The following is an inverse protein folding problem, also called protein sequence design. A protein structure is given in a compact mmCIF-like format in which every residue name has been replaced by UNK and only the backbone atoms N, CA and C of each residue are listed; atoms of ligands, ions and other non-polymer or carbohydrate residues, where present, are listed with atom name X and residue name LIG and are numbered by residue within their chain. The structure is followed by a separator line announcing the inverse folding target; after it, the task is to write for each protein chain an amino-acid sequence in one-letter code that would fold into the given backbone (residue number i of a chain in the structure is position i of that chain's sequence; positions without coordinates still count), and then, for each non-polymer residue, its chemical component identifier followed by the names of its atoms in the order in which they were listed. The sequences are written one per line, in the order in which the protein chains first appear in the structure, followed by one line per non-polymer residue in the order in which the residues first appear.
data_IF_857957047637
#
_entry.id   IF_857957047637
#
_cell.length_a   1.000
_cell.length_b   1.000
_cell.length_c   1.000
_cell.angle_alpha   90.00
_cell.angle_beta   90.00
_cell.angle_gamma   90.00
#
_symmetry.space_group_name_H-M   'P 1'
#
loop_
_entity.id
_entity.type
_entity.pdbx_description
1 polymer ?
#
# COMPACT_ATOMS: atom_id res chain seq x y z
N UNK A 1 0.43 -11.59 27.24
CA UNK A 1 0.28 -10.24 26.83
C UNK A 1 1.28 -9.69 25.64
N UNK A 2 0.38 -9.33 24.38
CA UNK A 2 0.78 -8.18 23.56
C UNK A 2 -0.32 -7.83 23.16
N UNK A 3 -0.95 -6.94 23.44
CA UNK A 3 -2.07 -6.23 22.94
C UNK A 3 -1.33 -5.29 22.11
N UNK A 4 -1.11 -5.88 20.86
CA UNK A 4 -0.87 -4.55 19.51
C UNK A 4 -1.95 -4.04 19.43
N UNK A 5 -2.26 -2.88 19.77
CA UNK A 5 -3.32 -1.74 19.67
C UNK A 5 -2.86 -1.89 18.08
N UNK A 6 -4.71 -2.06 17.64
CA UNK A 6 -5.18 -1.54 16.39
C UNK A 6 -5.04 -0.49 15.70
N UNK A 7 -4.13 -0.41 14.71
CA UNK A 7 -4.52 1.75 14.19
C UNK A 7 -5.86 0.88 13.51
N UNK A 8 -6.32 1.90 13.87
CA UNK A 8 -7.81 2.30 13.88
C UNK A 8 -8.39 2.95 11.81
N UNK A 9 -8.30 1.98 11.15
CA UNK A 9 -8.18 2.55 9.65
C UNK A 9 -8.52 1.00 8.73
N UNK A 10 -8.04 -0.07 8.86
CA UNK A 10 -8.58 -1.24 8.49
C UNK A 10 -7.97 -2.54 8.97
N UNK A 11 -8.75 -3.17 9.18
CA UNK A 11 -8.09 -4.51 9.84
C UNK A 11 -7.18 -5.93 8.92
N UNK A 12 -5.81 -5.21 8.95
CA UNK A 12 -5.56 -6.19 8.18
C UNK A 12 -5.55 -8.01 8.56
N UNK A 13 -5.71 -9.06 7.74
CA UNK A 13 -6.22 -10.39 8.27
C UNK A 13 -4.79 -11.09 8.05
N UNK A 14 -3.82 -11.48 8.96
CA UNK A 14 -3.07 -12.00 8.57
C UNK A 14 -2.77 -13.65 8.37
N UNK A 15 -3.09 -13.96 7.07
CA UNK A 15 -2.86 -15.07 6.75
C UNK A 15 -1.31 -15.57 6.37
N UNK A 16 -0.61 -16.12 7.29
CA UNK A 16 0.73 -16.49 7.00
C UNK A 16 1.21 -15.47 6.83
N UNK A 17 2.85 -15.50 6.32
CA UNK A 17 3.63 -13.84 6.20
C UNK A 17 2.78 -13.16 5.04
N UNK A 18 1.86 -13.53 5.15
CA UNK A 18 1.32 -12.47 3.90
C UNK A 18 0.09 -11.99 4.36
N UNK A 19 0.22 -10.89 4.48
CA UNK A 19 -1.28 -9.63 5.21
C UNK A 19 -2.72 -9.68 3.71
N UNK A 20 -3.80 -10.04 4.21
CA UNK A 20 -4.81 -9.93 3.30
C UNK A 20 -5.44 -8.86 4.08
N UNK A 21 -5.59 -7.46 3.05
CA UNK A 21 -6.38 -6.28 4.16
C UNK A 21 -7.86 -6.33 2.71
N UNK A 22 -8.88 -6.45 4.59
CA UNK A 22 -10.09 -6.40 3.75
C UNK A 22 -10.76 -5.53 5.03
N UNK A 23 -12.19 -4.75 4.43
CA UNK A 23 -12.92 -4.20 5.24
C UNK A 23 -13.52 -4.96 5.91
N UNK A 24 -13.63 -5.54 7.27
CA UNK A 24 -14.01 -6.35 8.10
C UNK A 24 -15.30 -5.88 8.43
N UNK A 25 -16.47 -7.24 8.41
CA UNK A 25 -18.07 -6.60 8.41
C UNK A 25 -18.22 -6.83 10.05
N UNK A 26 -17.14 -7.08 10.96
CA UNK A 26 -17.38 -7.01 12.55
C UNK A 26 -16.31 -6.30 12.78
N UNK A 27 -17.24 -5.06 13.74
CA UNK A 27 -17.41 -4.49 14.87
C UNK A 27 -18.54 -3.73 14.85
N UNK A 28 -19.17 -3.59 15.87
CA UNK A 28 -20.34 -3.31 15.92
C UNK A 28 -20.86 -1.81 16.02
N UNK A 29 -21.72 -1.30 15.59
CA UNK A 29 -21.77 0.74 15.21
C UNK A 29 -21.58 0.89 14.03
N UNK A 30 -23.00 1.58 13.56
CA UNK A 30 -22.33 2.42 12.09
C UNK A 30 -22.26 3.53 11.73
N UNK A 31 -20.67 3.30 11.84
CA UNK A 31 -19.34 4.67 11.56
C UNK A 31 -18.42 4.20 10.49
N UNK A 32 -18.59 3.33 9.56
CA UNK A 32 -17.66 3.01 8.47
C UNK A 32 -18.75 2.69 6.96
N UNK A 33 -19.79 3.99 7.01
CA UNK A 33 -19.44 4.79 6.09
C UNK A 33 -19.16 4.64 5.27
N UNK A 34 -20.57 4.26 3.88
CA UNK A 34 -20.64 4.44 2.25
C UNK A 34 -19.15 5.58 1.69
N UNK A 35 -18.58 5.53 2.52
CA UNK A 35 -17.16 6.51 1.93
C UNK A 35 -15.60 5.98 2.44
N UNK A 36 -14.73 6.52 1.44
CA UNK A 36 -13.71 5.97 1.12
C UNK A 36 -12.35 5.69 2.40
N UNK A 37 -12.25 4.77 2.48
CA UNK A 37 -11.52 3.90 3.33
C UNK A 37 -10.14 4.12 3.08
N UNK A 38 -8.85 4.44 4.26
CA UNK A 38 -7.73 4.68 4.41
C UNK A 38 -6.66 3.19 4.62
N UNK A 39 -6.15 3.00 3.36
CA UNK A 39 -4.99 1.87 3.92
C UNK A 39 -3.48 2.51 4.20
N UNK A 40 -3.20 2.44 5.44
CA UNK A 40 -2.27 2.84 6.21
C UNK A 40 -0.99 1.90 6.33
N UNK A 41 -0.09 2.62 5.85
CA UNK A 41 1.44 1.81 5.71
C UNK A 41 2.52 2.59 6.52
N UNK A 42 3.14 2.12 7.21
CA UNK A 42 4.51 2.66 8.23
C UNK A 42 5.52 1.86 7.26
N UNK A 43 6.62 2.34 7.78
CA UNK A 43 8.08 1.60 7.17
C UNK A 43 7.96 0.22 7.93
N UNK A 44 8.20 -1.02 7.34
CA UNK A 44 8.26 -2.22 7.65
C UNK A 44 7.31 -3.08 7.83
N UNK A 45 5.79 -2.11 7.74
CA UNK A 45 4.77 -2.53 7.40
C UNK A 45 4.63 -3.75 6.06
N UNK A 46 5.54 -3.30 5.34
CA UNK A 46 5.49 -3.63 3.76
C UNK A 46 7.20 -4.55 3.51
N UNK A 47 6.97 -5.72 3.10
CA UNK A 47 8.54 -6.32 3.13
C UNK A 47 8.40 -7.34 2.16
N UNK A 48 7.28 -7.46 1.38
CA UNK A 48 7.44 -8.28 -0.05
C UNK A 48 7.58 -7.73 -1.06
N UNK A 49 8.41 -8.62 -1.95
CA UNK A 49 8.93 -7.78 -3.11
C UNK A 49 8.71 -7.95 -4.24
N UNK A 50 7.56 -8.96 -4.12
CA UNK A 50 7.39 -9.94 -5.36
C UNK A 50 5.90 -10.39 -5.25
N UNK A 51 4.84 -10.80 -6.76
CA UNK A 51 4.13 -11.26 -6.77
C UNK A 51 4.24 -12.41 -5.83
N UNK A 52 2.84 -12.26 -5.29
CA UNK A 52 2.94 -13.76 -4.07
C UNK A 52 3.11 -13.34 -2.85
N UNK A 53 4.60 -12.66 -2.61
CA UNK A 53 5.08 -12.38 -1.19
C UNK A 53 4.56 -11.44 -0.88
N UNK A 54 4.51 -10.10 -1.55
CA UNK A 54 3.50 -9.20 -1.42
C UNK A 54 2.32 -9.38 -0.68
N UNK A 55 1.73 -8.04 0.10
CA UNK A 55 0.66 -8.13 1.10
C UNK A 55 -0.63 -7.73 -0.42
N UNK A 56 -1.93 -8.01 0.52
CA UNK A 56 -2.80 -8.08 -0.72
C UNK A 56 -4.75 -7.38 -0.11
N UNK A 57 -4.60 -6.38 -1.09
CA UNK A 57 -5.72 -5.06 -0.86
C UNK A 57 -6.62 -6.05 -1.34
N UNK A 58 -7.96 -6.54 -1.16
CA UNK A 58 -9.19 -6.91 -1.86
C UNK A 58 -10.35 -6.31 -2.64
N UNK A 59 -10.52 -5.38 -1.69
CA UNK A 59 -11.64 -5.01 -2.17
C UNK A 59 -11.43 -2.72 -2.02
N UNK A 60 -10.60 -2.75 -2.53
CA UNK A 60 -9.80 -1.21 -2.97
C UNK A 60 -10.72 -0.44 -4.05
N UNK A 61 -11.44 0.47 -3.78
CA UNK A 61 -12.25 1.31 -4.43
C UNK A 61 -12.12 2.63 -4.48
N UNK A 62 -11.74 2.72 -5.90
CA UNK A 62 -11.16 4.40 -6.27
C UNK A 62 -13.35 5.38 -6.16
N UNK A 63 -14.02 4.53 -6.94
CA UNK A 63 -15.33 4.85 -6.54
C UNK A 63 -16.20 5.27 -4.90
N UNK A 64 -15.67 4.32 -4.28
CA UNK A 64 -15.75 4.32 -2.54
C UNK A 64 -15.40 5.61 -2.02
N UNK A 65 -13.75 5.69 -2.82
CA UNK A 65 -13.06 6.84 -2.69
C UNK A 65 -11.49 6.89 -1.81
N UNK A 66 -11.71 5.60 -1.87
CA UNK A 66 -10.46 4.80 -1.35
C UNK A 66 -9.04 4.97 -1.54
N UNK A 67 -8.37 5.30 -0.17
CA UNK A 67 -7.09 5.99 -0.40
C UNK A 67 -5.84 5.19 -0.27
N UNK A 68 -4.48 5.19 -0.84
CA UNK A 68 -3.19 4.28 -0.15
C UNK A 68 -2.29 5.29 0.59
N UNK A 69 -2.33 5.75 1.78
CA UNK A 69 -1.52 6.09 3.03
C UNK A 69 -0.42 5.94 3.21
N UNK A 70 0.88 6.17 2.59
CA UNK A 70 2.14 5.89 2.25
C UNK A 70 2.61 7.38 2.98
N UNK A 71 2.42 8.40 3.71
CA UNK A 71 3.06 9.15 3.85
C UNK A 71 3.44 9.03 5.31
N UNK A 72 3.10 7.99 6.13
CA UNK A 72 4.32 7.58 7.20
C UNK A 72 4.99 6.10 7.00
N UNK A 73 5.46 6.09 5.74
CA UNK A 73 6.27 5.23 5.29
C UNK A 73 7.51 6.07 4.64
N UNK A 74 8.83 5.58 5.13
CA UNK A 74 10.08 6.45 4.29
C UNK A 74 10.32 6.13 3.47
N UNK A 75 10.24 6.63 2.02
CA UNK A 75 10.36 7.09 1.08
C UNK A 75 11.91 6.93 0.54
N UNK A 76 12.81 7.71 1.80
CA UNK A 76 14.58 7.21 1.19
C UNK A 76 15.07 6.93 2.17
N UNK A 77 15.49 5.26 2.37
CA UNK A 77 16.09 5.01 3.57
C UNK A 77 17.86 5.17 3.80
N UNK A 78 17.89 6.40 2.62
CA UNK A 78 19.37 6.85 3.03
C UNK A 78 19.41 8.35 3.74
N UNK A 79 18.31 8.66 3.86
CA UNK A 79 18.14 10.08 4.42
C UNK A 79 17.58 9.52 5.58
N UNK A 80 17.65 10.62 6.83
CA UNK A 80 17.42 10.69 7.98
C UNK A 80 15.83 11.36 7.82
N UNK A 81 14.55 10.57 8.55
CA UNK A 81 13.38 11.27 8.55
C UNK A 81 12.84 10.30 8.19
N UNK A 82 11.37 10.99 7.26
CA UNK A 82 10.42 10.01 6.73
C UNK A 82 10.38 10.86 5.51
N UNK A 83 10.53 10.30 3.97
CA UNK A 83 10.14 10.89 3.37
C UNK A 83 8.87 10.78 2.28
N UNK A 84 8.82 11.90 1.32
CA UNK A 84 7.37 11.33 0.52
C UNK A 84 7.78 10.57 -0.66
N UNK A 85 6.92 9.90 -0.95
CA UNK A 85 7.28 9.16 -2.73
C UNK A 85 7.18 10.27 -3.61
N UNK A 86 7.61 9.68 -4.83
CA UNK A 86 7.47 10.49 -5.87
C UNK A 86 6.52 9.27 -7.03
N UNK A 87 5.43 9.52 -7.10
CA UNK A 87 4.66 8.80 -8.61
C UNK A 87 5.03 8.76 -9.34
N UNK A 88 5.54 8.09 -10.14
CA UNK A 88 5.71 8.01 -11.83
C UNK A 88 5.29 6.91 -12.66
N UNK A 89 3.69 6.94 -11.96
CA UNK A 89 2.60 5.78 -12.76
C UNK A 89 3.10 5.18 -13.41
N UNK A 90 3.05 4.47 -14.48
CA UNK A 90 3.77 3.09 -15.27
C UNK A 90 4.81 2.98 -16.02
N UNK A 91 5.73 4.03 -15.59
CA UNK A 91 7.03 4.42 -15.68
C UNK A 91 7.75 3.08 -15.46
N UNK A 92 8.96 2.95 -15.51
CA UNK A 92 10.06 1.84 -14.94
C UNK A 92 11.18 2.60 -13.98
N UNK A 93 11.39 2.32 -13.08
CA UNK A 93 12.26 3.00 -12.05
C UNK A 93 13.94 3.67 -12.64
N UNK A 94 14.08 4.43 -12.37
CA UNK A 94 14.93 5.36 -13.19
C UNK A 94 16.32 5.08 -11.93
N UNK A 95 16.35 4.37 -11.19
CA UNK A 95 17.48 4.27 -9.93
C UNK A 95 17.12 5.96 -8.93
N UNK A 96 16.79 6.11 -8.25
CA UNK A 96 16.45 6.99 -8.10
C UNK A 96 15.38 6.90 -6.66
N UNK A 97 16.19 7.07 -5.35
CA UNK A 97 15.12 6.35 -3.84
C UNK A 97 13.96 7.00 -4.27
N UNK A 98 12.78 6.75 -3.69
CA UNK A 98 11.36 7.27 -3.61
C UNK A 98 10.45 6.97 -4.78
N UNK A 99 10.83 6.74 -5.63
CA UNK A 99 10.31 6.27 -6.48
C UNK A 99 9.18 5.46 -6.80
N UNK A 100 7.64 5.43 -6.43
CA UNK A 100 6.53 5.16 -6.47
C UNK A 100 5.98 4.73 -7.90
N UNK A 101 5.89 3.30 -8.31
CA UNK A 101 5.02 2.89 -9.36
C UNK A 101 4.20 1.79 -9.76
N UNK A 102 3.35 1.75 -10.47
CA UNK A 102 1.81 0.65 -10.63
C UNK A 102 2.55 -0.18 -11.91
N UNK A 103 2.05 -1.37 -11.87
CA UNK A 103 1.84 -1.97 -12.92
C UNK A 103 0.42 -2.84 -13.00
N UNK A 104 -0.28 -3.70 -13.94
CA UNK A 104 -1.47 -4.14 -13.82
C UNK A 104 -0.48 -5.91 -15.11
N UNK A 105 -0.86 -6.44 -14.10
CA UNK A 105 -0.75 -8.41 -14.56
C UNK A 105 -2.05 -9.17 -13.92
N UNK A 106 -1.58 -10.39 -14.83
CA UNK A 106 -2.66 -11.33 -14.23
C UNK A 106 -4.17 -10.59 -14.04
N UNK A 107 -4.57 -9.37 -14.29
CA UNK A 107 -6.00 -9.04 -13.74
C UNK A 107 -5.66 -8.34 -12.23
N UNK A 108 -4.99 -8.20 -12.15
CA UNK A 108 -4.54 -7.39 -10.73
C UNK A 108 -3.92 -6.27 -11.06
N UNK A 109 -3.39 -5.05 -9.92
CA UNK A 109 -2.41 -4.19 -9.95
C UNK A 109 -1.96 -4.22 -8.84
N UNK A 110 -0.28 -3.90 -9.43
CA UNK A 110 0.54 -4.04 -8.34
C UNK A 110 1.24 -2.59 -8.53
N UNK A 111 1.71 -2.17 -7.10
CA UNK A 111 1.83 -0.87 -6.60
C UNK A 111 3.40 -1.48 -5.94
N UNK A 112 3.87 -0.80 -6.82
CA UNK A 112 6.08 -1.10 -6.22
C UNK A 112 6.55 -0.11 -6.08
N UNK A 113 7.51 0.65 -4.94
CA UNK A 113 8.60 1.44 -4.61
C UNK A 113 9.65 1.05 -4.92
N UNK A 114 10.88 2.22 -4.96
CA UNK A 114 12.04 1.96 -4.69
C UNK A 114 12.39 3.07 -4.02
N UNK A 115 13.15 2.55 -2.53
CA UNK A 115 13.15 3.56 -1.21
C UNK A 115 14.79 3.83 -1.19
N UNK A 116 16.02 2.94 -1.66
CA UNK A 116 17.40 3.15 -1.59
C UNK A 116 17.85 3.65 -2.78
N UNK A 117 17.06 3.41 -4.29
CA UNK A 117 17.32 3.98 -5.55
C UNK A 117 18.08 2.71 -6.09
N UNK A 118 18.25 1.77 -6.10
CA UNK A 118 18.75 0.92 -6.48
C UNK A 118 18.40 0.64 -8.31
N UNK A 119 16.72 1.08 -8.19
CA UNK A 119 16.15 0.92 -9.19
C UNK A 119 15.39 -0.92 -9.52
N UNK A 120 15.30 -1.86 -8.09
CA UNK A 120 14.27 -2.70 -7.66
C UNK A 120 13.37 -2.17 -7.11
N UNK A 121 12.54 -3.06 -6.27
CA UNK A 121 11.45 -2.81 -6.08
C UNK A 121 11.41 -3.23 -4.25
N UNK A 122 11.62 -2.52 -3.38
CA UNK A 122 11.98 -2.77 -2.47
C UNK A 122 10.49 -2.89 -1.88
N UNK A 123 9.44 -2.89 -1.95
CA UNK A 123 8.54 -3.68 -2.03
C UNK A 123 7.17 -3.68 -2.65
N UNK A 124 6.20 -4.28 -3.03
CA UNK A 124 5.31 -4.31 -3.49
C UNK A 124 3.80 -4.50 -2.99
N UNK A 125 2.97 -4.02 -3.37
CA UNK A 125 1.85 -4.51 -2.98
C UNK A 125 0.44 -4.59 -4.29
N UNK A 126 -0.08 -5.72 -3.91
CA UNK A 126 -1.04 -6.04 -4.82
C UNK A 126 -2.57 -5.74 -4.56
N UNK A 127 -3.32 -5.10 -5.54
CA UNK A 127 -4.93 -4.81 -5.63
C UNK A 127 -4.99 -6.15 -6.13
N UNK A 128 -6.42 -6.28 -5.85
CA UNK A 128 -7.11 -7.29 -6.54
C UNK A 128 -7.82 -6.78 -7.81
N UNK A 129 -8.45 -6.88 -8.88
CA UNK A 129 -8.29 -5.82 -9.87
C UNK A 129 -7.75 -5.17 -10.85
N UNK A 130 -8.23 -4.73 -11.51
CA UNK A 130 -7.79 -4.14 -12.58
C UNK A 130 -7.89 -1.74 -12.15
N UNK A 131 -7.21 -1.58 -11.80
CA UNK A 131 -7.34 -0.12 -11.14
C UNK A 131 -6.68 0.60 -11.93
N UNK A 132 -6.95 2.18 -12.34
CA UNK A 132 -6.57 2.53 -13.35
C UNK A 132 -5.82 3.99 -11.73
N UNK A 133 -4.32 3.71 -11.27
CA UNK A 133 -4.11 4.48 -10.62
C UNK A 133 -3.59 5.71 -10.83
N UNK A 134 -3.77 6.83 -10.40
CA UNK A 134 -3.20 8.41 -10.17
C UNK A 134 -2.68 8.49 -8.92
N UNK A 135 -1.64 10.00 -8.75
CA UNK A 135 -1.05 10.13 -7.75
C UNK A 135 -2.17 10.83 -6.60
N UNK A 136 -3.77 11.19 -7.19
CA UNK A 136 -4.39 11.31 -6.19
C UNK A 136 -4.49 10.58 -5.57
N UNK A 137 -4.55 9.46 -5.61
CA UNK A 137 -5.39 7.65 -5.38
C UNK A 137 -4.23 7.59 -3.76
N UNK A 138 -2.92 8.29 -3.89
CA UNK A 138 -1.86 8.17 -2.96
C UNK A 138 -2.14 9.10 -2.12
N UNK A 139 -1.88 9.13 -0.62
CA UNK A 139 -1.62 10.34 0.59
C UNK A 139 -0.08 10.00 0.43
N UNK A 140 0.88 11.05 0.17
CA UNK A 140 2.17 10.76 0.10
C UNK A 140 2.64 11.74 1.12
#
# INVERSE_FOLDING_TARGET
MQRMQPALDGTAVVLGTRRVIIRLPWCCWPLLGAGGDRFVFRTGDLAGTAPGSCDVIRDYSYASGDRLRLDLFDANSNLAGTQDFAFIGAGAFTGVAGQLRYEQANGNTFVSADTDGDGDADFMLQLEGLHTLRSADFIL
#
